data_IF_606728103689
#
_entry.id   IF_606728103689
#
_cell.length_a   1.000
_cell.length_b   1.000
_cell.length_c   1.000
_cell.angle_alpha   90.00
_cell.angle_beta   90.00
_cell.angle_gamma   90.00
#
_symmetry.space_group_name_H-M   'P 1'
#
loop_
_entity.id
_entity.type
_entity.pdbx_description
1 polymer ?
#
# COMPACT_ATOMS: atom_id res chain seq x y z
N UNK A 1 25.47 25.84 -26.76
CA UNK A 1 25.28 25.04 -26.45
C UNK A 1 24.91 24.44 -26.16
N UNK A 2 24.69 24.37 -25.76
CA UNK A 2 24.56 23.82 -25.69
C UNK A 2 23.62 23.39 -25.27
N UNK A 3 24.19 23.45 -25.29
CA UNK A 3 23.52 22.74 -25.12
C UNK A 3 23.09 21.70 -25.01
N UNK A 4 23.20 22.59 -25.33
CA UNK A 4 22.84 22.04 -25.28
C UNK A 4 22.47 20.14 -24.77
N UNK A 5 22.08 20.58 -24.80
CA UNK A 5 22.21 19.91 -24.03
C UNK A 5 20.97 18.40 -24.70
N UNK A 6 21.30 17.32 -24.96
CA UNK A 6 19.75 16.48 -25.21
C UNK A 6 20.17 15.47 -23.88
N UNK A 7 19.23 15.35 -23.54
CA UNK A 7 18.96 14.20 -22.43
C UNK A 7 19.24 13.55 -22.65
N UNK A 8 20.50 12.71 -22.13
CA UNK A 8 20.82 10.85 -22.23
C UNK A 8 19.57 10.04 -21.69
N UNK A 9 19.98 8.94 -21.76
CA UNK A 9 18.59 7.62 -21.54
C UNK A 9 18.40 7.90 -19.88
N UNK A 10 19.65 7.62 -19.09
CA UNK A 10 19.56 8.05 -17.67
C UNK A 10 18.52 9.47 -17.48
N UNK A 11 18.97 10.70 -18.17
CA UNK A 11 18.34 11.80 -17.46
C UNK A 11 16.80 11.50 -18.21
N UNK A 12 16.21 10.72 -19.19
CA UNK A 12 15.24 10.42 -19.50
C UNK A 12 14.63 9.68 -18.34
N UNK A 13 15.07 8.63 -17.95
CA UNK A 13 14.89 7.51 -17.25
C UNK A 13 14.50 8.03 -16.01
N UNK A 14 15.21 8.89 -15.30
CA UNK A 14 14.98 9.98 -14.08
C UNK A 14 13.42 10.74 -14.45
N UNK A 15 13.50 11.59 -15.19
CA UNK A 15 12.76 12.51 -15.79
C UNK A 15 10.79 11.01 -15.57
N UNK A 16 11.25 10.20 -15.71
CA UNK A 16 9.91 9.21 -15.98
C UNK A 16 9.74 9.25 -14.57
N UNK A 17 10.42 8.72 -13.83
CA UNK A 17 10.46 8.43 -12.44
C UNK A 17 9.88 9.75 -11.54
N UNK A 18 10.33 10.60 -11.92
CA UNK A 18 9.79 11.52 -10.91
C UNK A 18 8.50 11.71 -11.39
N UNK A 19 8.30 12.34 -12.58
CA UNK A 19 6.19 11.99 -13.12
C UNK A 19 5.89 10.86 -12.62
N UNK A 20 6.53 9.76 -12.31
CA UNK A 20 5.79 9.06 -11.43
C UNK A 20 5.33 8.61 -10.21
N UNK A 21 6.36 9.96 -9.46
CA UNK A 21 6.18 10.22 -8.47
C UNK A 21 4.98 11.16 -7.99
N UNK A 22 5.54 12.28 -9.11
CA UNK A 22 4.28 12.98 -8.54
C UNK A 22 2.95 12.58 -8.96
N UNK A 23 2.65 11.85 -9.71
CA UNK A 23 1.65 11.31 -10.12
C UNK A 23 0.58 10.29 -9.19
N UNK A 24 1.89 10.14 -8.04
CA UNK A 24 1.49 9.26 -6.77
C UNK A 24 0.87 9.87 -5.45
N UNK A 25 1.83 11.17 -5.54
CA UNK A 25 1.59 12.08 -4.83
C UNK A 25 0.40 13.19 -4.90
N UNK A 26 -0.14 13.14 -6.13
CA UNK A 26 -1.28 13.89 -6.60
C UNK A 26 -3.02 13.27 -6.46
N UNK A 27 -2.56 11.70 -6.08
CA UNK A 27 -3.51 10.96 -5.96
C UNK A 27 -3.88 10.98 -5.00
N UNK A 28 -5.04 11.20 -4.47
CA UNK A 28 -5.35 11.02 -2.73
C UNK A 28 -5.42 9.85 -1.69
N UNK A 29 -5.14 9.67 -1.03
CA UNK A 29 -4.88 8.83 -0.24
C UNK A 29 -6.31 7.92 0.28
N UNK A 30 -6.63 6.77 0.20
CA UNK A 30 -7.71 6.06 0.61
C UNK A 30 -7.23 5.47 2.00
N UNK A 31 -8.35 5.52 2.40
CA UNK A 31 -8.25 4.33 3.61
C UNK A 31 -8.76 2.97 3.57
N UNK A 32 -8.32 1.73 3.91
CA UNK A 32 -8.56 0.18 3.46
C UNK A 32 -8.72 -0.36 5.21
N UNK A 33 -9.08 -1.32 5.03
CA UNK A 33 -9.04 -2.17 6.22
C UNK A 33 -8.55 -3.21 5.62
N UNK A 34 -7.57 -3.86 6.46
CA UNK A 34 -6.78 -5.21 5.91
C UNK A 34 -7.16 -5.94 7.09
N UNK A 35 -8.37 -6.95 6.73
CA UNK A 35 -8.85 -7.89 7.26
C UNK A 35 -8.17 -9.44 7.59
N UNK A 36 -7.48 -10.11 8.16
CA UNK A 36 -6.23 -11.12 8.37
C UNK A 36 -6.89 -12.13 9.24
N UNK A 37 -7.51 -13.54 9.16
CA UNK A 37 -7.70 -14.25 9.43
C UNK A 37 -6.25 -15.33 10.04
N UNK A 38 -6.45 -15.51 11.08
CA UNK A 38 -5.42 -16.47 11.73
C UNK A 38 -6.32 -17.74 12.97
N UNK A 39 -5.87 -18.66 11.81
CA UNK A 39 -6.64 -20.10 12.57
C UNK A 39 -8.45 -19.47 12.88
N UNK A 40 -8.92 -19.37 13.87
CA UNK A 40 -10.24 -19.53 14.23
C UNK A 40 -10.64 -17.81 14.94
N UNK A 41 -9.23 -16.91 14.64
CA UNK A 41 -9.88 -15.29 15.21
C UNK A 41 -9.23 -14.68 13.98
N UNK A 42 -9.60 -13.65 13.72
CA UNK A 42 -9.86 -12.71 12.97
C UNK A 42 -8.86 -11.16 13.45
N UNK A 43 -8.05 -10.38 12.92
CA UNK A 43 -7.60 -9.28 12.59
C UNK A 43 -8.14 -8.29 11.84
N UNK A 44 -8.06 -6.91 12.14
CA UNK A 44 -8.26 -6.11 11.12
C UNK A 44 -7.01 -4.56 11.82
N UNK A 45 -6.44 -3.99 10.46
CA UNK A 45 -6.08 -2.81 10.77
C UNK A 45 -6.65 -1.88 9.74
N UNK A 46 -6.83 -0.81 9.87
CA UNK A 46 -6.92 0.38 9.10
C UNK A 46 -5.52 0.64 8.44
N UNK A 47 -5.33 0.83 7.14
CA UNK A 47 -4.34 1.37 6.52
C UNK A 47 -4.53 2.75 5.48
N UNK A 48 -3.70 3.17 5.27
CA UNK A 48 -3.97 4.43 3.78
C UNK A 48 -3.23 3.98 2.78
N UNK A 49 -3.41 4.47 1.86
CA UNK A 49 -2.66 3.89 0.13
C UNK A 49 -3.45 4.93 -1.03
N UNK A 50 -2.38 5.25 -1.51
CA UNK A 50 -2.53 5.50 -2.78
C UNK A 50 -3.30 4.70 -3.84
N UNK A 51 -2.69 3.48 -3.27
CA UNK A 51 -3.19 2.33 -4.20
C UNK A 51 -4.91 1.74 -4.59
N UNK A 52 -5.62 1.44 -5.53
CA UNK A 52 -6.88 1.18 -5.09
C UNK A 52 -6.69 -0.54 -4.90
N UNK A 53 -7.88 -0.81 -4.06
CA UNK A 53 -8.01 -2.26 -3.64
C UNK A 53 -6.79 -3.49 -3.90
N UNK A 54 -7.63 -3.29 -5.09
CA UNK A 54 -6.61 -4.86 -5.87
C UNK A 54 -5.03 -4.80 -5.62
N UNK A 55 -5.16 -3.21 -6.57
CA UNK A 55 -3.26 -3.31 -6.38
C UNK A 55 -2.72 -3.24 -5.40
N UNK A 56 -3.39 -3.13 -3.97
CA UNK A 56 -2.77 -2.94 -2.55
C UNK A 56 -2.56 -4.72 -2.29
N UNK A 57 -3.94 -5.28 -2.66
CA UNK A 57 -3.73 -6.48 -2.40
C UNK A 57 -2.56 -7.44 -3.01
N UNK A 58 -2.04 -6.75 -4.22
CA UNK A 58 -1.55 -7.71 -5.37
C UNK A 58 0.17 -7.79 -4.09
N UNK A 59 -0.40 -6.01 -4.38
CA UNK A 59 1.35 -5.60 -3.59
C UNK A 59 1.73 -6.32 -2.60
N UNK A 60 0.70 -6.90 -1.32
CA UNK A 60 1.54 -7.59 -0.35
C UNK A 60 1.46 -9.30 -1.13
N UNK A 61 0.53 -9.60 -1.63
CA UNK A 61 0.92 -10.83 -2.00
C UNK A 61 2.03 -11.37 -2.56
N UNK A 62 2.73 -10.39 -3.56
CA UNK A 62 3.83 -9.95 -3.99
C UNK A 62 4.96 -10.47 -3.19
N UNK A 63 5.16 -9.35 -2.28
CA UNK A 63 5.92 -9.41 -1.00
C UNK A 63 6.10 -10.47 -0.50
N UNK A 64 4.68 -11.38 0.02
CA UNK A 64 4.88 -12.84 0.39
C UNK A 64 4.79 -13.72 -0.29
N UNK A 65 5.29 -13.35 -1.77
CA UNK A 65 5.87 -15.02 -2.59
C UNK A 65 7.27 -14.81 -2.87
N UNK A 66 7.80 -13.20 -2.73
CA UNK A 66 9.14 -13.12 -2.44
C UNK A 66 10.03 -13.45 -1.65
N UNK A 67 9.55 -13.81 -0.27
CA UNK A 67 9.85 -14.50 0.80
C UNK A 67 10.13 -12.98 1.99
N UNK A 68 9.59 -12.39 1.71
CA UNK A 68 9.73 -11.78 2.14
C UNK A 68 8.50 -11.22 3.80
N UNK A 69 9.17 -10.88 5.23
CA UNK A 69 8.10 -10.39 6.00
C UNK A 69 7.18 -9.21 5.80
N UNK A 70 6.22 -9.38 5.58
CA UNK A 70 5.06 -8.02 5.23
C UNK A 70 4.19 -7.79 6.75
N UNK A 71 4.61 -6.63 7.25
CA UNK A 71 4.05 -6.23 8.95
C UNK A 71 3.04 -5.14 8.31
N UNK A 72 1.71 -4.94 8.96
CA UNK A 72 0.85 -3.73 8.85
C UNK A 72 0.45 -3.14 9.87
N UNK A 73 0.64 -2.36 10.40
CA UNK A 73 0.02 -1.38 11.65
C UNK A 73 -1.23 -0.71 11.62
N UNK A 74 -2.06 -0.52 12.62
CA UNK A 74 -2.93 0.45 12.97
C UNK A 74 -2.66 1.50 12.24
N UNK A 75 -3.42 2.27 11.12
CA UNK A 75 -2.97 3.84 10.98
C UNK A 75 -3.29 4.49 12.17
N UNK A 76 -4.77 4.28 12.25
CA UNK A 76 -4.89 5.19 13.62
C UNK A 76 -4.51 4.88 15.06
N UNK A 77 -3.43 5.35 15.23
CA UNK A 77 -2.90 5.11 15.99
C UNK A 77 -2.96 5.44 17.71
N UNK A 78 -3.74 4.82 18.32
CA UNK A 78 -3.90 5.71 19.73
C UNK A 78 -3.33 4.90 20.86
N UNK A 79 -3.34 5.38 22.02
CA UNK A 79 -2.94 5.32 23.19
C UNK A 79 -3.09 3.69 23.51
N UNK A 80 -4.61 3.79 23.21
CA UNK A 80 -5.08 2.68 23.96
C UNK A 80 -5.25 1.29 23.30
N UNK A 81 -4.83 1.36 21.69
CA UNK A 81 -4.75 0.11 21.09
C UNK A 81 -3.76 0.34 19.87
N UNK A 82 -2.93 -0.60 19.52
CA UNK A 82 -1.95 -0.99 18.89
C UNK A 82 -1.91 -2.43 18.79
N UNK A 83 -1.89 -2.37 17.04
CA UNK A 83 -1.88 -3.63 16.57
C UNK A 83 -0.45 -3.92 15.44
N UNK A 84 0.00 -4.95 14.97
CA UNK A 84 0.37 -5.42 14.09
C UNK A 84 -0.01 -6.47 13.46
N UNK A 85 -0.36 -6.97 12.12
CA UNK A 85 -0.42 -8.11 11.71
C UNK A 85 0.57 -8.29 11.25
N UNK A 86 0.96 -9.98 10.95
CA UNK A 86 2.23 -10.33 10.03
C UNK A 86 1.02 -10.88 8.99
N UNK A 87 1.27 -10.60 7.72
CA UNK A 87 0.49 -11.35 6.95
C UNK A 87 0.72 -12.60 6.52
N UNK A 88 2.10 -12.89 6.63
CA UNK A 88 2.92 -14.17 5.73
C UNK A 88 1.99 -15.23 6.76
N UNK A 89 1.69 -15.04 8.02
CA UNK A 89 1.15 -16.21 8.83
C UNK A 89 -0.72 -16.24 8.91
N UNK A 90 -0.85 -15.32 8.26
CA UNK A 90 -2.67 -15.67 7.77
C UNK A 90 -2.67 -16.49 6.86
N UNK A 91 -4.04 -17.09 7.41
CA UNK A 91 -4.70 -18.17 6.63
C UNK A 91 -5.24 -17.52 5.19
N UNK A 92 -5.89 -16.09 5.92
CA UNK A 92 -6.63 -15.39 4.57
C UNK A 92 -6.44 -14.41 4.81
N UNK A 93 -6.88 -13.12 3.77
CA UNK A 93 -6.53 -11.69 4.20
C UNK A 93 -7.24 -10.77 3.24
N UNK A 94 -7.95 -9.39 3.62
CA UNK A 94 -8.80 -9.07 2.24
C UNK A 94 -8.30 -7.58 2.50
N UNK A 95 -8.21 -6.59 1.64
CA UNK A 95 -8.54 -5.48 1.60
C UNK A 95 -9.49 -4.71 1.18
N UNK A 96 -10.51 -4.18 2.19
CA UNK A 96 -11.85 -3.55 1.95
C UNK A 96 -11.54 -2.40 1.67
N UNK A 97 -12.50 -1.58 0.91
CA UNK A 97 -12.31 -0.03 0.99
C UNK A 97 -13.16 0.50 2.17
N UNK A 98 -12.77 1.34 2.84
CA UNK A 98 -13.55 1.95 3.74
C UNK A 98 -14.45 3.30 3.28
N UNK A 99 -14.17 4.09 2.17
CA UNK A 99 -14.98 5.24 1.48
C UNK A 99 -15.87 4.23 1.09
N UNK A 100 -16.14 3.38 0.81
CA UNK A 100 -17.33 2.71 0.02
C UNK A 100 -18.62 2.52 1.17
N UNK A 101 -18.13 2.21 2.14
CA UNK A 101 -18.71 1.95 2.83
C UNK A 101 -19.34 3.23 3.69
N UNK A 102 -18.65 4.05 3.45
CA UNK A 102 -19.03 5.46 4.23
C UNK A 102 -20.52 5.75 2.84
N UNK A 103 -20.41 5.76 1.87
CA UNK A 103 -21.38 6.20 1.00
C UNK A 103 -22.93 6.22 1.73
N UNK A 104 -23.00 4.77 2.07
CA UNK A 104 -24.42 4.44 2.98
C UNK A 104 -24.98 4.90 3.85
#
# INVERSE_FOLDING_TARGET
>A
MSNIHKPSGEESIVSSFIAKLEELNNKPKKQYKIKAHYGTIYRFVTVESHRTATELLDYYVALIHSGRPVYVTNMDNNDDEACVLKLNDADAFAVLSLEEQEDN
#
